data_IF_059358219507
#
_entry.id   IF_059358219507
#
_cell.length_a   1.000
_cell.length_b   1.000
_cell.length_c   1.000
_cell.angle_alpha   90.00
_cell.angle_beta   90.00
_cell.angle_gamma   90.00
#
_symmetry.space_group_name_H-M   'P 1'
#
loop_
_entity.id
_entity.type
_entity.pdbx_description
1 polymer ?
#
# COMPACT_ATOMS: atom_id res chain seq x y z
N UNK A 1 0.43 25.32 12.38
CA UNK A 1 -0.01 24.35 13.42
C UNK A 1 1.07 23.57 14.12
N UNK A 2 0.91 22.95 15.74
CA UNK A 2 2.02 22.58 16.13
C UNK A 2 2.23 21.56 15.68
N UNK A 3 2.64 20.44 14.87
CA UNK A 3 2.33 19.28 14.47
C UNK A 3 3.25 18.11 14.80
N UNK A 4 3.81 18.69 16.26
CA UNK A 4 5.12 17.47 16.75
C UNK A 4 4.85 17.09 18.58
N UNK A 5 3.56 17.69 18.79
CA UNK A 5 4.25 18.41 20.85
C UNK A 5 3.48 16.78 21.37
N UNK A 6 3.18 15.62 20.66
CA UNK A 6 3.11 14.32 21.31
C UNK A 6 4.01 13.52 20.26
N UNK A 7 4.80 12.44 20.86
CA UNK A 7 5.30 11.77 20.26
C UNK A 7 4.75 10.25 20.00
N UNK A 8 3.35 10.76 19.23
CA UNK A 8 2.55 8.99 18.98
C UNK A 8 3.46 7.76 19.10
N UNK A 9 3.19 7.37 20.30
CA UNK A 9 3.66 5.77 20.45
C UNK A 9 3.74 4.99 19.02
N UNK A 10 4.51 4.19 18.63
CA UNK A 10 4.20 3.47 17.44
C UNK A 10 3.12 2.62 17.28
N UNK A 11 3.45 2.10 18.94
CA UNK A 11 2.54 1.13 19.23
C UNK A 11 0.89 1.54 19.01
N UNK A 12 0.41 2.49 19.22
CA UNK A 12 -1.16 2.80 18.90
C UNK A 12 -1.20 3.09 17.82
N UNK A 13 -0.36 3.24 16.84
CA UNK A 13 -0.55 3.38 15.43
C UNK A 13 -0.36 2.50 14.49
N UNK A 14 0.46 1.60 15.06
CA UNK A 14 0.14 -0.08 14.19
C UNK A 14 -0.35 -0.71 13.57
N UNK A 15 -0.51 -1.55 12.31
CA UNK A 15 -1.33 -1.94 11.79
C UNK A 15 -1.52 -3.22 12.28
N UNK A 16 -2.66 -3.99 12.33
CA UNK A 16 -2.98 -5.47 12.85
C UNK A 16 -2.13 -6.20 11.61
N UNK A 17 -1.32 -7.19 12.36
CA UNK A 17 -0.81 -8.03 11.18
C UNK A 17 -0.80 -9.12 12.22
N UNK A 18 -0.69 -10.32 11.27
CA UNK A 18 -0.81 -11.82 11.28
C UNK A 18 0.57 -12.24 10.22
N UNK A 19 1.29 -12.69 11.42
CA UNK A 19 2.22 -13.42 10.63
C UNK A 19 3.62 -12.59 10.87
N UNK A 20 3.49 -11.17 11.44
CA UNK A 20 4.45 -10.08 11.02
C UNK A 20 3.87 -9.28 9.40
N UNK A 21 2.66 -10.06 8.76
CA UNK A 21 2.79 -8.94 7.98
C UNK A 21 1.15 -8.26 8.20
N UNK A 22 1.09 -7.41 7.21
CA UNK A 22 -0.21 -6.39 7.95
C UNK A 22 -1.77 -7.37 6.98
N UNK A 23 -2.31 -7.47 7.66
CA UNK A 23 -3.96 -8.09 7.39
C UNK A 23 -4.04 -7.87 6.04
N UNK A 24 -4.46 -7.01 5.60
CA UNK A 24 -4.74 -6.62 3.96
C UNK A 24 -3.69 -6.90 3.15
N UNK A 25 -2.51 -6.75 3.37
CA UNK A 25 -1.62 -7.74 2.70
C UNK A 25 -1.79 -9.44 2.59
N UNK A 26 -2.18 -10.15 4.04
CA UNK A 26 -2.60 -11.14 4.37
C UNK A 26 -3.38 -11.63 2.63
N UNK A 27 -5.06 -10.86 3.56
CA UNK A 27 -6.13 -11.20 1.77
C UNK A 27 -5.12 -10.92 0.64
N UNK A 28 -4.72 -10.12 0.17
CA UNK A 28 -4.13 -10.13 -1.16
C UNK A 28 -3.37 -11.57 -1.68
N UNK A 29 -2.68 -12.24 -0.74
CA UNK A 29 -1.83 -13.24 -0.70
C UNK A 29 -2.92 -14.55 -0.87
N UNK A 30 -3.63 -14.31 -0.34
CA UNK A 30 -4.70 -15.36 -0.16
C UNK A 30 -5.46 -15.32 -1.57
N UNK A 31 -5.88 -14.37 -1.82
CA UNK A 31 -6.73 -14.11 -2.81
C UNK A 31 -5.63 -14.76 -4.35
N UNK A 32 -4.91 -14.17 -4.26
CA UNK A 32 -3.73 -14.47 -5.56
C UNK A 32 -3.49 -16.23 -5.22
N UNK A 33 -3.27 -16.76 -4.32
CA UNK A 33 -3.23 -18.20 -3.68
C UNK A 33 -4.22 -18.70 -4.62
N UNK A 34 -5.55 -18.34 -3.75
CA UNK A 34 -6.80 -18.72 -4.22
C UNK A 34 -6.79 -19.18 -6.10
N UNK A 35 -6.92 -17.91 -6.97
CA UNK A 35 -6.18 -18.06 -8.17
C UNK A 35 -5.37 -18.89 -8.93
N UNK A 36 -4.41 -19.08 -8.07
CA UNK A 36 -3.14 -20.13 -8.74
C UNK A 36 -3.82 -21.63 -8.07
N UNK A 37 -4.12 -21.65 -7.02
CA UNK A 37 -4.68 -23.08 -6.93
C UNK A 37 -5.66 -23.51 -7.39
N UNK A 38 -6.48 -22.83 -8.47
CA UNK A 38 -7.56 -22.93 -9.97
C UNK A 38 -6.60 -23.83 -11.04
N UNK A 39 -5.81 -22.84 -11.21
CA UNK A 39 -4.95 -23.03 -12.40
C UNK A 39 -3.70 -24.07 -12.17
N UNK A 40 -3.05 -24.33 -11.02
CA UNK A 40 -1.62 -24.97 -11.02
C UNK A 40 -1.71 -25.86 -9.67
N UNK A 41 -2.96 -25.69 -8.78
CA UNK A 41 -3.45 -27.04 -7.72
C UNK A 41 -2.36 -26.67 -6.80
N UNK A 42 -1.45 -27.90 -6.48
CA UNK A 42 -0.30 -28.20 -5.69
C UNK A 42 0.83 -27.16 -5.58
N UNK A 43 0.89 -26.26 -7.01
CA UNK A 43 1.88 -26.00 -6.77
C UNK A 43 1.89 -24.39 -6.57
N UNK A 44 0.41 -24.00 -6.21
CA UNK A 44 0.12 -22.55 -5.78
C UNK A 44 1.27 -22.72 -4.43
N UNK A 45 1.30 -24.09 -3.68
CA UNK A 45 1.40 -23.60 -2.36
C UNK A 45 2.87 -23.06 -1.90
N UNK A 46 3.88 -23.75 -2.45
CA UNK A 46 5.45 -23.36 -2.80
C UNK A 46 5.58 -21.90 -3.11
N UNK A 47 4.68 -21.18 -4.05
CA UNK A 47 4.42 -20.12 -4.78
C UNK A 47 3.80 -18.94 -3.59
N UNK A 48 2.61 -18.99 -3.08
CA UNK A 48 2.18 -18.54 -1.95
C UNK A 48 3.38 -18.32 -0.77
N UNK A 49 3.98 -19.60 -0.26
CA UNK A 49 5.04 -19.38 0.80
C UNK A 49 5.98 -18.44 0.23
N UNK A 50 6.79 -18.92 -1.16
CA UNK A 50 7.39 -17.85 -1.37
C UNK A 50 7.15 -16.25 -1.28
N UNK A 51 5.74 -15.65 -1.58
CA UNK A 51 5.30 -14.55 -1.88
C UNK A 51 5.52 -14.10 -0.51
N UNK A 52 5.09 -15.05 0.92
CA UNK A 52 4.47 -14.84 2.06
C UNK A 52 6.14 -14.30 2.81
N UNK A 53 6.83 -15.04 2.46
CA UNK A 53 8.60 -15.00 3.07
C UNK A 53 8.84 -13.42 2.37
N UNK A 54 8.77 -13.22 1.05
CA UNK A 54 9.44 -11.73 0.67
C UNK A 54 8.59 -10.83 1.32
N UNK A 55 7.15 -10.63 1.46
CA UNK A 55 6.27 -9.52 2.25
C UNK A 55 6.55 -9.88 3.24
N UNK A 56 7.33 -11.04 4.44
CA UNK A 56 7.56 -10.54 6.19
C UNK A 56 8.86 -9.89 5.84
N UNK A 57 10.06 -10.56 5.00
CA UNK A 57 10.90 -9.58 5.33
C UNK A 57 10.92 -7.85 4.83
N UNK A 58 9.80 -7.98 4.17
CA UNK A 58 9.75 -6.44 3.93
C UNK A 58 9.00 -5.66 5.15
N UNK A 59 7.94 -6.21 5.52
CA UNK A 59 7.49 -6.01 7.09
C UNK A 59 7.99 -5.77 8.27
N UNK A 60 8.99 -6.82 8.18
CA UNK A 60 10.32 -6.57 9.53
C UNK A 60 10.97 -5.46 9.54
N UNK A 61 11.13 -4.65 8.23
CA UNK A 61 11.51 -3.27 7.84
C UNK A 61 10.83 -2.01 8.41
N UNK A 62 9.53 -1.93 7.69
CA UNK A 62 8.79 -1.17 7.69
C UNK A 62 7.42 -1.65 7.65
N UNK A 63 6.55 -1.71 8.69
CA UNK A 63 5.00 -2.38 8.95
C UNK A 63 3.96 -1.71 7.98
N UNK A 64 4.71 -0.74 7.32
CA UNK A 64 3.60 0.80 6.76
C UNK A 64 4.07 0.66 5.34
N UNK A 65 5.04 0.12 4.62
CA UNK A 65 5.63 0.42 3.26
C UNK A 65 4.73 -0.14 2.44
N UNK A 66 3.68 -0.99 2.54
CA UNK A 66 2.52 -1.50 1.67
C UNK A 66 1.91 -0.15 1.42
N UNK A 67 1.43 0.26 2.58
CA UNK A 67 0.12 1.19 2.19
C UNK A 67 0.63 2.60 1.78
N UNK A 68 2.27 2.88 1.85
CA UNK A 68 2.74 3.99 1.24
C UNK A 68 3.45 3.18 -0.35
N UNK A 69 3.14 2.45 -0.30
CA UNK A 69 3.54 1.17 -1.98
C UNK A 69 1.99 1.71 -2.40
N UNK A 70 1.00 1.59 -1.89
CA UNK A 70 -0.09 1.68 -2.30
C UNK A 70 -0.63 2.97 -2.49
N UNK A 71 -0.40 4.04 -1.73
CA UNK A 71 -0.86 6.01 -2.20
C UNK A 71 -0.12 5.64 -3.38
N UNK A 72 1.56 5.71 -3.38
CA UNK A 72 2.22 6.08 -4.92
C UNK A 72 2.03 5.62 -6.12
N UNK A 73 1.25 3.98 -6.08
CA UNK A 73 0.89 3.75 -7.18
C UNK A 73 -0.61 4.48 -7.50
N UNK A 74 -1.72 5.04 -6.45
CA UNK A 74 -2.97 5.52 -6.69
C UNK A 74 -2.61 6.99 -7.23
N UNK A 75 -1.59 7.61 -6.61
CA UNK A 75 -1.00 9.09 -7.16
C UNK A 75 -0.58 9.34 -8.54
N UNK A 76 0.26 7.42 -8.61
CA UNK A 76 1.00 7.96 -10.37
C UNK A 76 -0.42 7.54 -11.23
N UNK A 77 -1.38 6.65 -10.59
CA UNK A 77 -2.09 6.73 -12.27
C UNK A 77 -3.09 7.58 -12.06
N UNK A 78 -4.13 8.43 -10.80
CA UNK A 78 -4.90 9.28 -10.73
C UNK A 78 -4.08 10.63 -11.43
N UNK A 79 -2.42 11.06 -11.04
CA UNK A 79 -2.10 11.94 -12.07
C UNK A 79 -2.18 11.82 -13.37
N UNK A 80 -1.54 10.34 -13.95
CA UNK A 80 -1.69 9.98 -14.99
C UNK A 80 -3.22 10.09 -15.40
N UNK A 81 -4.07 9.91 -15.00
CA UNK A 81 -5.67 10.91 -15.93
C UNK A 81 -5.95 12.11 -15.94
N UNK A 82 -5.45 12.41 -14.72
CA UNK A 82 -6.43 14.17 -14.19
C UNK A 82 -5.07 15.26 -14.95
N UNK A 83 -3.70 15.23 -15.08
CA UNK A 83 -2.97 16.36 -15.58
C UNK A 83 -2.93 16.37 -16.89
N UNK A 84 -3.07 17.34 -16.85
CA UNK A 84 -2.67 18.28 -18.55
C UNK A 84 -0.87 18.02 -18.68
N UNK A 85 -0.75 18.84 -17.54
CA UNK A 85 1.01 18.57 -17.53
C UNK A 85 2.11 17.36 -17.25
N UNK A 86 1.42 16.50 -17.24
CA UNK A 86 2.42 15.63 -17.08
C UNK A 86 3.40 15.33 -17.87
N UNK A 87 3.41 15.62 -19.26
CA UNK A 87 4.17 15.40 -20.73
C UNK A 87 5.28 16.29 -20.74
N UNK A 88 5.46 17.44 -19.85
CA UNK A 88 6.38 18.25 -19.65
C UNK A 88 6.72 18.51 -18.86
N UNK A 89 6.90 18.20 -16.89
CA UNK A 89 7.27 18.14 -16.03
C UNK A 89 7.58 17.17 -15.14
N UNK A 90 6.78 15.85 -15.62
CA UNK A 90 7.12 14.49 -14.74
C UNK A 90 6.49 14.27 -13.26
N UNK A 91 6.09 15.74 -13.05
CA UNK A 91 5.30 15.88 -11.92
C UNK A 91 4.00 16.17 -12.16
N UNK A 92 2.92 16.26 -10.68
CA UNK A 92 1.57 16.68 -10.52
C UNK A 92 2.05 18.01 -9.83
N UNK A 93 1.52 19.02 -10.40
CA UNK A 93 0.99 20.53 -10.10
C UNK A 93 -0.39 20.55 -9.78
N UNK A 94 -0.83 20.34 -8.68
CA UNK A 94 -2.15 20.56 -7.96
C UNK A 94 -2.12 21.96 -7.25
N UNK A 95 -2.24 22.82 -7.32
CA UNK A 95 -2.79 24.20 -6.84
C UNK A 95 -3.34 23.54 -5.65
N UNK A 96 -3.95 24.46 -4.29
CA UNK A 96 -4.65 23.53 -2.68
C UNK A 96 -5.90 23.72 -3.52
N UNK A 97 -6.78 22.92 -4.12
CA UNK A 97 -7.79 23.19 -3.99
C UNK A 97 -8.70 23.70 -3.06
N UNK A 98 -9.64 25.05 -3.65
CA UNK A 98 -10.16 25.79 -2.47
C UNK A 98 -11.30 24.52 -1.91
N UNK A 99 -11.16 24.64 -0.57
CA UNK A 99 -12.48 23.87 0.67
C UNK A 99 -12.97 24.60 0.69
N UNK A 100 -13.90 24.80 -0.19
CA UNK A 100 -15.57 25.60 -0.52
C UNK A 100 -16.24 24.17 -0.56
N UNK A 101 -16.74 23.90 0.85
CA UNK A 101 -17.59 23.05 1.65
C UNK A 101 -18.73 23.36 0.60
N UNK A 102 -19.68 22.23 -0.06
CA UNK A 102 -20.67 22.43 -0.86
C UNK A 102 -21.41 22.57 0.12
N UNK A 103 -21.94 23.69 0.48
CA UNK A 103 -23.51 23.52 1.10
C UNK A 103 -24.61 22.62 1.28
#
# INVERSE_FOLDING_TARGET
MSDGKFPLFKGATRLPTVGGIPRTVVLVIFMIAGVLWLNIHFYALPIAGLIWFVCWRITLKDDRIFRIIWLCWKTKIKNGIESPFKKKWGGSTYSPTNYEDEL
#
